data_IF_410518601926
#
_entry.id   IF_410518601926
#
_cell.length_a   1.000
_cell.length_b   1.000
_cell.length_c   1.000
_cell.angle_alpha   90.00
_cell.angle_beta   90.00
_cell.angle_gamma   90.00
#
_symmetry.space_group_name_H-M   'P 1'
#
loop_
_entity.id
_entity.type
_entity.pdbx_description
1 polymer ?
#
# COMPACT_ATOMS: atom_id res chain seq x y z
N UNK A 1 -16.95 6.69 10.76
CA UNK A 1 -16.48 6.06 10.07
C UNK A 1 -15.79 4.63 10.80
N UNK A 2 -15.69 3.66 10.02
CA UNK A 2 -14.95 2.18 10.74
C UNK A 2 -13.45 2.96 10.62
N UNK A 3 -12.44 1.69 11.00
CA UNK A 3 -11.16 1.63 10.94
C UNK A 3 -11.06 1.84 9.76
N UNK A 4 -10.97 0.20 8.83
CA UNK A 4 -11.16 0.13 7.28
C UNK A 4 -11.23 1.37 6.35
N UNK A 5 -12.35 2.49 6.57
CA UNK A 5 -12.30 3.32 6.05
C UNK A 5 -11.18 4.68 6.01
N UNK A 6 -10.67 4.52 7.68
CA UNK A 6 -9.61 5.44 7.82
C UNK A 6 -8.62 5.16 7.23
N UNK A 7 -8.52 3.85 7.01
CA UNK A 7 -6.93 2.83 6.71
C UNK A 7 -6.90 3.54 5.00
N UNK A 8 -8.58 3.30 4.02
CA UNK A 8 -8.67 3.47 2.55
C UNK A 8 -8.29 4.77 2.89
N UNK A 9 -8.69 5.75 3.51
CA UNK A 9 -8.27 7.14 3.12
C UNK A 9 -6.77 7.73 3.26
N UNK A 10 -6.01 7.14 4.47
CA UNK A 10 -4.38 6.97 4.36
C UNK A 10 -4.10 6.59 3.14
N UNK A 11 -4.43 5.09 2.91
CA UNK A 11 -3.97 4.74 1.31
C UNK A 11 -4.18 5.48 0.62
N UNK A 12 -5.11 6.29 0.08
CA UNK A 12 -4.68 6.94 -0.94
C UNK A 12 -4.36 8.51 -0.86
N UNK A 13 -4.37 9.05 0.32
CA UNK A 13 -3.36 10.23 0.67
C UNK A 13 -1.96 10.01 0.64
N UNK A 14 -1.24 8.93 0.80
CA UNK A 14 -0.27 8.26 1.01
C UNK A 14 0.28 7.88 -0.58
N UNK A 15 -0.35 6.94 -1.17
CA UNK A 15 0.10 6.26 -2.27
C UNK A 15 0.07 7.20 -3.84
N UNK A 16 -1.25 8.77 -3.50
CA UNK A 16 -1.46 9.06 -4.65
C UNK A 16 -0.94 10.89 -4.59
N UNK A 17 -1.51 11.47 -3.05
CA UNK A 17 -1.18 12.77 -2.91
C UNK A 17 0.43 13.20 -2.26
N UNK A 18 1.02 11.94 -1.36
CA UNK A 18 2.28 12.61 -0.40
C UNK A 18 3.26 11.43 -1.65
N UNK A 19 2.89 10.78 -2.69
CA UNK A 19 3.84 10.39 -3.41
C UNK A 19 4.39 11.38 -4.22
N UNK A 20 5.77 11.61 -4.15
CA UNK A 20 6.41 12.35 -5.50
C UNK A 20 6.91 11.65 -6.58
N UNK A 21 7.50 12.41 -7.08
CA UNK A 21 7.79 11.94 -8.52
C UNK A 21 9.15 11.32 -8.23
N UNK A 22 9.94 11.20 -7.31
CA UNK A 22 11.13 10.47 -6.91
C UNK A 22 10.83 8.92 -6.32
N UNK A 23 9.66 9.01 -4.93
CA UNK A 23 9.43 8.25 -5.12
C UNK A 23 8.74 7.25 -5.67
N UNK A 24 8.33 7.74 -6.95
CA UNK A 24 7.16 6.81 -7.96
C UNK A 24 8.59 5.94 -8.93
N UNK A 25 10.05 6.47 -8.54
CA UNK A 25 11.18 5.96 -9.14
C UNK A 25 11.85 4.65 -8.00
N UNK A 26 10.80 4.46 -7.32
CA UNK A 26 11.00 3.17 -6.00
C UNK A 26 11.12 1.40 -6.87
N UNK A 27 10.99 1.28 -7.68
CA UNK A 27 11.17 0.26 -8.47
C UNK A 27 12.93 0.21 -8.70
N UNK A 28 13.55 1.59 -9.05
CA UNK A 28 14.99 1.48 -9.56
C UNK A 28 15.88 2.04 -8.48
N UNK A 29 15.42 2.58 -6.98
CA UNK A 29 16.13 3.07 -6.36
C UNK A 29 15.23 2.54 -4.81
N UNK A 30 16.07 1.66 -4.04
CA UNK A 30 15.44 1.20 -3.02
C UNK A 30 15.81 2.04 -1.60
N UNK A 31 15.89 3.30 -1.70
CA UNK A 31 16.20 4.79 -0.73
C UNK A 31 14.69 5.30 -1.20
N UNK A 32 14.41 6.08 -2.41
CA UNK A 32 13.03 5.98 -2.79
C UNK A 32 11.46 4.96 -2.43
N UNK A 33 12.29 3.95 -2.72
CA UNK A 33 11.01 2.98 -1.82
C UNK A 33 11.10 2.98 -0.60
N UNK A 34 12.14 2.75 0.32
CA UNK A 34 11.87 3.01 1.63
C UNK A 34 11.21 4.08 2.30
N UNK A 35 11.68 5.27 1.36
CA UNK A 35 10.49 6.28 2.43
C UNK A 35 9.99 6.90 1.79
N UNK A 36 9.07 5.69 0.68
CA UNK A 36 7.76 6.27 0.64
C UNK A 36 6.76 4.88 1.26
N UNK A 37 7.28 3.96 1.58
CA UNK A 37 6.81 2.95 2.11
C UNK A 37 6.76 3.49 3.73
N UNK A 38 7.80 3.96 4.52
CA UNK A 38 8.00 5.06 5.44
C UNK A 38 6.40 6.04 5.49
N UNK A 39 6.76 6.95 4.75
CA UNK A 39 5.55 8.28 4.24
C UNK A 39 4.59 7.48 4.55
N UNK A 40 4.24 6.39 3.95
CA UNK A 40 2.63 6.16 3.51
C UNK A 40 2.55 5.43 4.67
N UNK A 41 3.29 4.66 5.53
CA UNK A 41 3.09 3.92 6.87
C UNK A 41 2.78 4.83 7.88
N UNK A 42 3.20 6.08 7.85
CA UNK A 42 2.94 7.13 8.66
C UNK A 42 1.30 7.71 8.42
N UNK A 43 1.30 7.97 7.50
CA UNK A 43 0.31 8.56 6.68
C UNK A 43 -1.41 7.82 7.12
N UNK A 44 -0.65 6.36 7.03
CA UNK A 44 -1.95 5.52 7.51
C UNK A 44 -1.91 5.77 8.87
N UNK A 45 -1.22 5.44 9.56
CA UNK A 45 -1.07 5.51 11.03
C UNK A 45 -1.84 6.99 11.48
N UNK A 46 -1.25 8.24 11.00
CA UNK A 46 -2.68 9.21 11.51
C UNK A 46 -3.84 9.36 10.82
N UNK A 47 -3.87 8.78 10.13
CA UNK A 47 -4.89 8.93 9.62
C UNK A 47 -6.31 7.75 10.36
N UNK A 48 -5.48 6.32 11.21
CA UNK A 48 -6.13 5.77 12.27
C UNK A 48 -6.24 6.37 13.73
N UNK A 49 -5.67 7.00 13.64
CA UNK A 49 -6.28 7.98 15.22
C UNK A 49 -7.17 8.34 15.34
N UNK A 50 -8.02 8.82 15.23
CA UNK A 50 -9.75 8.94 15.09
C UNK A 50 -10.64 8.08 15.23
N UNK A 51 -9.58 6.77 15.16
CA UNK A 51 -10.60 4.97 14.75
C UNK A 51 -9.87 4.28 15.99
N UNK A 52 -9.09 5.14 17.03
CA UNK A 52 -8.26 4.25 18.20
C UNK A 52 -6.71 4.17 18.08
N UNK A 53 -6.37 4.43 16.72
CA UNK A 53 -4.99 3.83 16.12
C UNK A 53 -4.37 2.87 15.66
N UNK A 54 -3.16 2.10 16.15
CA UNK A 54 -3.23 0.59 15.17
C UNK A 54 -2.15 0.38 16.01
N UNK A 55 -2.45 -1.20 16.44
CA UNK A 55 -0.84 -2.08 17.10
C UNK A 55 0.09 -1.83 16.43
N UNK A 56 1.42 -2.01 17.08
CA UNK A 56 2.55 -2.09 16.30
C UNK A 56 2.52 -3.42 14.88
N UNK A 57 1.90 -4.40 15.65
CA UNK A 57 1.59 -5.66 14.60
C UNK A 57 1.07 -5.14 13.34
N UNK A 58 0.09 -4.48 13.41
CA UNK A 58 -0.91 -4.04 12.54
C UNK A 58 -0.30 -3.04 11.32
N UNK A 59 0.72 -2.10 12.05
CA UNK A 59 1.90 -1.08 11.62
C UNK A 59 2.96 -2.24 10.63
N UNK A 60 2.85 -2.87 11.34
CA UNK A 60 4.62 -3.82 10.21
C UNK A 60 4.16 -4.52 9.64
N UNK A 61 2.70 -5.09 10.07
CA UNK A 61 2.16 -5.87 8.55
C UNK A 61 1.79 -5.35 7.21
N UNK A 62 1.25 -3.58 7.70
CA UNK A 62 1.31 -2.31 6.74
C UNK A 62 2.54 -2.56 5.91
N UNK A 63 3.36 -1.88 6.91
CA UNK A 63 4.90 -1.36 5.92
C UNK A 63 5.45 -2.43 5.30
N UNK A 64 5.87 -3.99 5.76
CA UNK A 64 6.35 -4.90 5.32
C UNK A 64 5.68 -5.78 3.81
N UNK A 65 3.88 -5.61 4.04
CA UNK A 65 3.50 -6.04 2.95
C UNK A 65 3.50 -4.66 1.48
N UNK A 66 3.04 -3.26 2.29
CA UNK A 66 3.45 -2.58 1.03
C UNK A 66 4.94 -2.44 0.64
N UNK A 67 5.92 -2.64 1.20
CA UNK A 67 7.22 -2.98 0.50
C UNK A 67 7.76 -3.83 -0.18
N UNK A 68 6.78 -5.13 0.14
CA UNK A 68 6.96 -5.95 -1.18
C UNK A 68 6.25 -5.76 -2.24
N UNK A 69 4.97 -4.83 -2.07
CA UNK A 69 4.33 -4.89 -3.11
C UNK A 69 4.49 -3.81 -4.35
N UNK A 70 5.38 -2.70 -3.47
CA UNK A 70 5.79 -1.79 -4.15
C UNK A 70 6.68 -2.08 -5.18
N UNK A 71 7.44 -3.31 -4.94
CA UNK A 71 8.33 -3.76 -6.06
C UNK A 71 8.44 -4.31 -7.08
N UNK A 72 6.61 -4.05 -7.63
CA UNK A 72 6.29 -4.63 -8.74
C UNK A 72 6.53 -6.06 -9.40
N UNK A 73 7.34 -7.14 -8.46
CA UNK A 73 7.69 -8.30 -8.85
C UNK A 73 6.65 -9.22 -8.78
N UNK A 74 5.55 -8.77 -7.48
CA UNK A 74 4.48 -9.80 -7.59
C UNK A 74 3.33 -9.27 -8.08
N UNK A 75 3.34 -7.88 -8.43
CA UNK A 75 2.04 -7.88 -9.55
C UNK A 75 2.12 -7.92 -10.73
N UNK A 76 3.64 -8.00 -11.32
CA UNK A 76 3.62 -8.05 -12.80
C UNK A 76 3.98 -9.99 -13.12
N UNK A 77 3.96 -10.68 -11.69
CA UNK A 77 3.83 -11.59 -12.03
C UNK A 77 2.30 -12.19 -11.99
N UNK A 78 1.38 -11.57 -10.67
CA UNK A 78 -0.06 -11.69 -11.04
C UNK A 78 -0.88 -11.00 -12.28
N UNK A 79 -0.47 -10.03 -12.99
CA UNK A 79 -0.88 -9.35 -14.13
C UNK A 79 -0.83 -10.46 -15.46
N UNK A 80 0.76 -11.27 -15.38
CA UNK A 80 1.10 -11.92 -16.19
C UNK A 80 0.40 -13.32 -16.35
N UNK A 81 0.60 -13.69 -15.50
CA UNK A 81 0.13 -15.00 -14.86
C UNK A 81 -0.99 -15.59 -14.39
N UNK A 82 -2.23 -14.77 -13.89
CA UNK A 82 -3.24 -15.28 -13.45
C UNK A 82 -4.14 -14.42 -13.97
N UNK A 83 -4.31 -12.98 -14.85
CA UNK A 83 -4.59 -11.95 -15.31
C UNK A 83 -4.57 -12.45 -16.77
N UNK A 84 -3.12 -12.42 -17.74
CA UNK A 84 -3.24 -12.55 -18.26
C UNK A 84 -3.37 -11.48 -19.42
N UNK A 85 -2.92 -10.35 -18.76
CA UNK A 85 -3.75 -8.79 -19.13
C UNK A 85 -2.06 -8.13 -19.08
N UNK A 86 -0.80 -8.78 -19.24
CA UNK A 86 0.60 -7.84 -19.51
C UNK A 86 0.88 -6.70 -20.31
N UNK A 87 -0.38 -6.72 -21.32
CA UNK A 87 -0.62 -5.41 -22.41
C UNK A 87 -1.11 -4.20 -21.76
N UNK A 88 -2.10 -4.50 -20.83
CA UNK A 88 -2.47 -3.08 -20.21
C UNK A 88 -1.92 -2.90 -19.09
N UNK A 89 -1.73 -1.81 -19.27
CA UNK A 89 -0.70 -0.83 -18.22
C UNK A 89 -1.28 -0.75 -17.43
N UNK A 90 -2.62 -0.27 -17.35
CA UNK A 90 -3.31 -0.21 -16.09
C UNK A 90 -3.96 -1.12 -14.94
N UNK A 91 -4.04 -1.92 -15.58
CA UNK A 91 -3.78 -3.45 -15.04
C UNK A 91 -3.11 -3.63 -13.88
N UNK A 92 -1.74 -2.83 -14.13
CA UNK A 92 -0.41 -3.19 -13.07
C UNK A 92 -1.31 -2.11 -11.69
N UNK A 93 -1.80 -1.25 -12.30
CA UNK A 93 -2.47 -0.11 -10.79
C UNK A 93 -3.26 -0.95 -10.31
N UNK A 94 -4.50 -1.81 -10.89
CA UNK A 94 -5.43 -1.74 -10.67
C UNK A 94 -5.27 -3.05 -9.22
N UNK A 95 -4.48 -4.34 -10.02
CA UNK A 95 -3.92 -5.01 -9.17
C UNK A 95 -3.34 -4.91 -7.80
N UNK A 96 -2.41 -3.99 -8.27
CA UNK A 96 -1.33 -3.12 -7.32
C UNK A 96 -2.04 -2.58 -5.80
N UNK A 97 -3.21 -1.49 -6.58
CA UNK A 97 -4.01 -1.01 -5.37
C UNK A 97 -5.11 -1.86 -4.59
N UNK A 98 -5.76 -3.29 -5.29
CA UNK A 98 -5.96 -4.24 -4.86
C UNK A 98 -5.58 -5.02 -3.65
N UNK A 99 -4.43 -5.00 -3.97
CA UNK A 99 -3.83 -5.90 -3.11
C UNK A 99 -3.32 -5.00 -1.78
N UNK A 100 -3.20 -3.58 -2.00
CA UNK A 100 -3.21 -2.83 -0.55
C UNK A 100 -4.55 -2.68 -0.13
N UNK A 101 -5.55 -2.36 -0.61
CA UNK A 101 -6.92 -2.69 -0.16
C UNK A 101 -7.34 -4.05 0.88
N UNK A 102 -6.69 -5.36 0.23
CA UNK A 102 -6.73 -6.14 0.89
C UNK A 102 -6.27 -6.50 1.73
N UNK A 103 -4.83 -6.05 2.06
CA UNK A 103 -4.19 -5.58 3.42
C UNK A 103 -4.66 -4.72 4.40
N UNK A 104 -5.08 -3.80 3.70
CA UNK A 104 -5.85 -2.54 4.97
C UNK A 104 -7.61 -3.73 5.15
N UNK A 105 -8.12 -4.31 4.50
CA UNK A 105 -8.92 -5.15 5.24
C UNK A 105 -8.93 -6.15 6.28
N UNK A 106 -7.20 -6.94 5.82
CA UNK A 106 -7.26 -7.85 6.98
C UNK A 106 -6.38 -7.07 8.06
N UNK A 107 -6.28 -5.91 7.98
CA UNK A 107 -5.48 -5.35 9.20
C UNK A 107 -6.63 -5.12 10.18
N UNK A 108 -7.08 -4.38 9.56
CA UNK A 108 -8.39 -3.71 10.41
C UNK A 108 -9.41 -4.57 10.91
N UNK A 109 -9.77 -6.16 10.33
CA UNK A 109 -10.44 -7.16 10.64
C UNK A 109 -9.61 -7.79 12.28
N UNK A 110 -8.23 -7.86 11.89
CA UNK A 110 -7.76 -9.01 12.70
C UNK A 110 -6.81 -8.10 13.63
N UNK A 111 -5.80 -7.36 13.00
CA UNK A 111 -4.97 -6.67 13.96
C UNK A 111 -4.80 -5.37 14.57
N UNK A 112 -6.04 -4.89 14.75
CA UNK A 112 -5.80 -3.46 15.23
C UNK A 112 -5.85 -3.48 16.35
#
# INVERSE_FOLDING_TARGET
MNVFTWLLVGHLAGDFLLQTGWMAKKVFNTTSLLVHCFVYTMTIFIMALPAGGLSVTALSVIFISHFILDQRNFVNFWVRRVNNAENLQWMNIAVDQSFHLLVLAIVSGYLN
#
